data_IF_806024125890
#
_entry.id   IF_806024125890
#
_cell.length_a   1.000
_cell.length_b   1.000
_cell.length_c   1.000
_cell.angle_alpha   90.00
_cell.angle_beta   90.00
_cell.angle_gamma   90.00
#
_symmetry.space_group_name_H-M   'P 1'
#
loop_
_entity.id
_entity.type
_entity.pdbx_description
1 polymer ?
#
# COMPACT_ATOMS: atom_id res chain seq x y z
N UNK A 1 14.54 20.68 -26.72
CA UNK A 1 14.51 19.32 -26.81
C UNK A 1 12.95 19.57 -25.89
N UNK A 2 12.01 18.99 -26.96
CA UNK A 2 10.49 18.83 -26.43
C UNK A 2 10.36 17.78 -25.15
N UNK A 3 10.44 18.09 -23.67
CA UNK A 3 10.16 17.38 -23.01
C UNK A 3 8.56 16.49 -22.99
N UNK A 4 8.84 15.47 -22.95
CA UNK A 4 7.35 14.63 -22.71
C UNK A 4 6.27 14.84 -21.37
N UNK A 5 5.64 15.39 -21.78
CA UNK A 5 4.68 15.31 -20.71
C UNK A 5 3.68 14.71 -20.80
N UNK A 6 2.91 13.86 -21.65
CA UNK A 6 2.23 12.42 -21.95
C UNK A 6 2.28 11.35 -22.49
N UNK A 7 2.12 10.37 -22.13
CA UNK A 7 2.64 9.16 -22.57
C UNK A 7 1.51 8.10 -22.97
N UNK A 8 1.03 7.56 -23.85
CA UNK A 8 0.26 7.18 -24.72
C UNK A 8 0.66 6.20 -24.97
N UNK A 9 0.34 5.07 -24.88
CA UNK A 9 1.07 3.40 -24.95
C UNK A 9 -0.03 2.91 -26.01
N UNK A 10 -0.93 3.56 -26.79
CA UNK A 10 -1.24 2.94 -28.08
C UNK A 10 -0.61 2.21 -28.88
N UNK A 11 -1.80 0.72 -29.27
CA UNK A 11 -1.09 -0.44 -29.95
C UNK A 11 -0.01 -1.29 -29.37
N UNK A 12 -0.10 -1.36 -27.67
CA UNK A 12 1.14 -1.85 -27.23
C UNK A 12 0.35 -3.12 -26.16
N UNK A 13 -0.14 -3.71 -26.70
CA UNK A 13 -1.20 -4.85 -26.10
C UNK A 13 0.04 -6.26 -25.45
N UNK A 14 0.65 -6.26 -25.92
CA UNK A 14 1.50 -7.28 -25.52
C UNK A 14 2.83 -6.44 -24.46
N UNK A 15 2.65 -5.46 -24.08
CA UNK A 15 3.08 -5.38 -22.58
C UNK A 15 3.29 -5.54 -21.42
N UNK A 16 3.68 -6.63 -21.08
CA UNK A 16 4.02 -7.39 -19.54
C UNK A 16 4.47 -5.99 -18.41
N UNK A 17 5.50 -5.75 -18.59
CA UNK A 17 6.04 -4.23 -17.28
C UNK A 17 5.97 -3.14 -18.08
N UNK A 18 5.96 -2.23 -17.48
CA UNK A 18 6.09 -0.90 -17.52
C UNK A 18 6.97 -0.38 -16.47
N UNK A 19 8.01 0.67 -16.43
CA UNK A 19 8.71 1.19 -15.43
C UNK A 19 8.48 2.75 -15.95
N UNK A 20 8.27 3.20 -15.05
CA UNK A 20 8.40 5.02 -15.42
C UNK A 20 9.33 5.76 -13.91
N UNK A 21 10.17 6.09 -14.43
CA UNK A 21 11.48 7.00 -13.44
C UNK A 21 12.16 7.99 -13.86
N UNK A 22 11.94 9.11 -13.10
CA UNK A 22 12.27 10.90 -13.95
C UNK A 22 13.37 10.93 -12.62
N UNK A 23 14.20 9.89 -12.21
CA UNK A 23 15.39 10.26 -11.28
C UNK A 23 16.79 10.92 -11.89
N UNK A 24 16.60 10.75 -13.25
CA UNK A 24 17.53 11.91 -14.27
C UNK A 24 18.48 10.76 -14.80
N UNK A 25 18.37 9.43 -14.06
CA UNK A 25 19.88 8.55 -14.17
C UNK A 25 19.44 7.20 -14.76
N UNK A 26 18.46 6.92 -15.20
CA UNK A 26 18.05 5.45 -15.93
C UNK A 26 17.14 5.59 -17.11
N UNK A 27 17.59 5.01 -18.36
CA UNK A 27 17.30 4.74 -19.59
C UNK A 27 15.04 4.50 -19.93
N UNK A 28 14.67 4.94 -18.79
CA UNK A 28 13.29 5.14 -18.52
C UNK A 28 13.15 6.61 -19.09
N UNK A 29 11.85 6.81 -20.16
CA UNK A 29 11.13 7.75 -20.05
C UNK A 29 11.93 9.45 -19.55
N UNK A 30 12.52 10.15 -19.90
CA UNK A 30 13.18 10.93 -19.35
C UNK A 30 12.26 12.29 -19.66
N UNK A 31 11.25 12.98 -19.12
CA UNK A 31 10.22 13.73 -19.28
C UNK A 31 9.71 14.10 -17.81
N UNK A 32 9.08 15.10 -18.00
CA UNK A 32 7.61 16.09 -16.87
C UNK A 32 6.48 14.72 -17.10
N UNK A 33 6.58 14.26 -16.92
CA UNK A 33 5.13 13.27 -17.13
C UNK A 33 4.08 13.81 -16.16
N UNK A 34 2.99 14.03 -16.97
CA UNK A 34 1.60 14.52 -16.20
C UNK A 34 0.78 13.52 -16.11
N UNK A 35 0.42 12.54 -17.24
CA UNK A 35 -0.33 12.03 -17.65
C UNK A 35 0.50 10.63 -18.15
N UNK A 36 -0.57 9.07 -17.98
CA UNK A 36 -0.17 8.34 -17.98
C UNK A 36 -1.26 7.32 -18.75
N UNK A 37 -1.78 7.10 -20.32
CA UNK A 37 -2.77 6.15 -20.69
C UNK A 37 -2.20 4.74 -20.64
N UNK A 38 -3.24 3.90 -20.01
CA UNK A 38 -2.89 2.26 -20.07
C UNK A 38 -3.96 2.40 -20.46
N UNK A 39 -4.86 2.31 -21.08
CA UNK A 39 -6.56 1.67 -21.39
C UNK A 39 -5.99 0.82 -22.42
N UNK A 40 -4.85 0.80 -23.54
CA UNK A 40 -4.85 -0.47 -24.45
C UNK A 40 -3.44 -1.74 -23.74
N UNK A 41 -3.13 -1.37 -22.51
CA UNK A 41 -2.78 -2.39 -21.08
C UNK A 41 -3.19 -3.05 -21.23
N UNK A 42 -3.87 -4.75 -21.72
CA UNK A 42 -4.63 -5.03 -20.93
C UNK A 42 -3.65 -6.43 -20.72
N UNK A 43 -2.72 -6.81 -21.08
CA UNK A 43 -1.71 -7.80 -20.37
C UNK A 43 -0.57 -7.40 -19.44
N UNK A 44 -0.63 -5.92 -19.07
CA UNK A 44 0.53 -5.03 -18.27
C UNK A 44 -0.07 -6.20 -16.66
N UNK A 45 1.56 -7.10 -16.46
CA UNK A 45 1.39 -7.88 -15.01
C UNK A 45 2.49 -6.97 -13.63
N UNK A 46 3.08 -6.09 -14.65
CA UNK A 46 3.89 -5.10 -13.66
C UNK A 46 4.06 -3.90 -13.99
N UNK A 47 3.43 -2.86 -13.28
CA UNK A 47 3.48 -1.57 -13.54
C UNK A 47 4.55 -1.24 -12.01
N UNK A 48 5.20 0.25 -12.71
CA UNK A 48 6.28 0.58 -11.39
C UNK A 48 6.51 2.35 -12.15
N UNK A 49 6.49 3.11 -11.19
CA UNK A 49 5.85 4.73 -11.25
C UNK A 49 7.11 5.45 -10.07
N UNK A 50 7.92 5.44 -10.10
CA UNK A 50 9.17 6.21 -9.35
C UNK A 50 9.23 7.97 -9.62
N UNK A 51 8.95 8.69 -8.43
CA UNK A 51 9.67 10.25 -8.71
C UNK A 51 8.79 10.73 -9.98
N UNK A 52 7.77 10.62 -10.11
CA UNK A 52 6.86 11.68 -10.96
C UNK A 52 6.08 12.66 -10.35
N UNK A 53 5.55 13.54 -11.57
CA UNK A 53 4.63 14.32 -11.26
C UNK A 53 3.39 13.76 -11.65
N UNK A 54 2.81 12.52 -12.20
CA UNK A 54 1.27 11.74 -12.25
C UNK A 54 0.72 12.07 -11.04
N UNK A 55 -0.35 12.80 -10.92
CA UNK A 55 -1.12 12.92 -9.70
C UNK A 55 -2.53 12.16 -10.03
N UNK A 56 -2.42 11.47 -10.80
CA UNK A 56 -4.00 10.76 -11.45
C UNK A 56 -3.67 9.42 -12.25
N UNK A 57 -3.98 8.14 -11.99
CA UNK A 57 -3.56 7.37 -12.49
C UNK A 57 -4.99 6.09 -13.19
N UNK A 58 -5.24 5.72 -13.90
CA UNK A 58 -6.38 5.05 -13.98
C UNK A 58 -5.69 3.60 -14.50
N UNK A 59 -6.10 2.22 -13.57
CA UNK A 59 -5.86 1.33 -13.79
C UNK A 59 -6.65 0.41 -14.14
N UNK A 60 -8.17 0.49 -14.84
CA UNK A 60 -9.05 -0.15 -14.35
C UNK A 60 -9.05 -1.02 -16.03
N UNK A 61 -8.00 -1.05 -16.69
CA UNK A 61 -8.00 -1.87 -18.13
C UNK A 61 -7.15 -2.72 -17.42
N UNK A 62 -5.98 -2.28 -16.61
CA UNK A 62 -4.79 -3.22 -16.56
C UNK A 62 -5.47 -4.31 -14.99
N UNK A 63 -5.94 -5.28 -15.83
CA UNK A 63 -6.68 -6.57 -14.80
C UNK A 63 -5.79 -7.64 -14.52
N UNK A 64 -4.62 -8.21 -15.07
CA UNK A 64 -3.50 -8.99 -14.96
C UNK A 64 -2.66 -8.13 -14.14
N UNK A 65 -2.77 -7.06 -13.37
CA UNK A 65 -1.61 -6.42 -12.87
C UNK A 65 -1.20 -7.28 -11.57
N UNK A 66 -0.46 -7.98 -11.35
CA UNK A 66 0.71 -8.70 -10.20
C UNK A 66 0.82 -7.74 -8.87
N UNK A 67 2.20 -6.78 -9.37
CA UNK A 67 2.52 -6.01 -8.72
C UNK A 67 2.69 -4.47 -9.49
N UNK A 68 2.44 -3.39 -8.16
CA UNK A 68 2.53 -2.41 -8.63
C UNK A 68 3.49 -1.53 -7.85
N UNK A 69 4.27 -0.60 -8.02
CA UNK A 69 5.16 -0.03 -7.32
C UNK A 69 5.11 1.69 -7.88
N UNK A 70 4.85 2.19 -6.82
CA UNK A 70 4.56 3.44 -6.74
C UNK A 70 5.00 4.92 -5.69
N UNK A 71 6.77 4.81 -5.92
CA UNK A 71 7.23 5.72 -4.85
C UNK A 71 7.80 6.90 -5.11
N UNK A 72 7.57 7.50 -4.01
CA UNK A 72 8.19 9.28 -4.09
C UNK A 72 7.11 9.71 -5.67
N UNK A 73 5.74 9.54 -5.53
CA UNK A 73 4.92 10.51 -6.42
C UNK A 73 4.23 11.28 -5.97
N UNK A 74 3.36 11.85 -6.33
CA UNK A 74 2.60 13.28 -5.83
C UNK A 74 0.84 12.48 -5.46
N UNK A 75 0.51 11.22 -5.98
CA UNK A 75 -0.61 11.02 -5.98
C UNK A 75 -1.74 11.31 -4.25
N UNK A 76 -2.85 12.02 -4.75
CA UNK A 76 -4.14 11.92 -4.03
C UNK A 76 -4.13 11.07 -3.57
N UNK A 77 -5.48 10.74 -4.09
CA UNK A 77 -5.80 9.14 -4.20
C UNK A 77 -4.84 7.99 -5.23
N UNK A 78 -5.49 6.95 -4.89
CA UNK A 78 -5.27 5.29 -5.16
C UNK A 78 -6.08 4.29 -5.70
N UNK A 79 -6.63 3.78 -6.40
CA UNK A 79 -7.79 3.17 -6.77
C UNK A 79 -7.09 1.78 -7.46
N UNK A 80 -7.31 0.48 -6.71
CA UNK A 80 -7.00 -0.69 -7.26
C UNK A 80 -8.35 -1.55 -7.57
N UNK A 81 -9.17 -0.52 -7.32
CA UNK A 81 -10.65 -1.60 -7.62
C UNK A 81 -10.46 -2.86 -8.71
N UNK A 82 -11.04 -3.84 -7.82
CA UNK A 82 -11.26 -4.69 -9.03
C UNK A 82 -10.10 -5.23 -9.43
N UNK A 83 -9.08 -4.88 -9.30
CA UNK A 83 -8.05 -5.71 -9.55
C UNK A 83 -7.33 -7.25 -8.62
N UNK A 84 -8.10 -8.39 -9.26
CA UNK A 84 -8.11 -9.24 -8.00
C UNK A 84 -6.97 -10.18 -8.55
N UNK A 85 -5.87 -9.56 -9.21
CA UNK A 85 -4.91 -10.42 -9.97
C UNK A 85 -3.36 -10.12 -9.07
N UNK A 86 -3.74 -8.52 -8.22
CA UNK A 86 -2.94 -8.02 -7.52
C UNK A 86 -2.14 -8.81 -6.56
N UNK A 87 -0.84 -8.94 -6.46
CA UNK A 87 -0.59 -10.06 -4.93
C UNK A 87 0.79 -8.99 -4.23
N UNK A 88 0.98 -7.72 -4.90
CA UNK A 88 1.52 -6.63 -4.07
C UNK A 88 1.59 -5.32 -4.57
N UNK A 89 0.95 -4.26 -3.44
CA UNK A 89 1.34 -3.08 -4.00
C UNK A 89 2.30 -2.54 -2.97
N UNK A 90 3.07 -1.39 -3.37
CA UNK A 90 4.28 -0.73 -2.92
C UNK A 90 3.38 0.81 -3.10
N UNK A 91 2.92 1.51 -2.27
CA UNK A 91 2.63 3.48 -2.53
C UNK A 91 3.29 3.85 -1.19
N UNK A 92 5.05 3.38 -1.44
CA UNK A 92 5.29 4.52 0.12
C UNK A 92 5.77 5.91 -0.55
N UNK A 93 5.93 6.50 0.63
CA UNK A 93 6.05 8.19 0.47
C UNK A 93 5.42 9.13 -0.62
N UNK A 94 4.25 8.97 -0.55
CA UNK A 94 2.99 9.64 -1.66
C UNK A 94 2.58 10.74 -0.68
N UNK A 95 3.72 12.09 -0.49
CA UNK A 95 3.47 12.84 0.79
C UNK A 95 1.85 13.63 0.41
N UNK A 96 0.82 13.72 -0.36
CA UNK A 96 -0.39 13.90 -0.95
C UNK A 96 -1.65 12.62 -0.72
N UNK A 97 -1.25 11.51 -0.86
CA UNK A 97 -1.68 10.33 -0.76
C UNK A 97 -2.77 9.99 0.81
N UNK A 98 -4.07 10.81 0.78
CA UNK A 98 -5.06 10.30 1.53
C UNK A 98 -5.75 9.38 1.64
N UNK A 99 -6.33 8.64 0.33
CA UNK A 99 -6.92 7.65 0.31
C UNK A 99 -6.48 6.46 -0.81
N UNK A 100 -6.85 4.75 0.18
CA UNK A 100 -6.60 4.16 -0.81
C UNK A 100 -7.45 3.29 -0.80
N UNK A 101 -8.04 2.61 -2.29
CA UNK A 101 -9.16 2.05 -2.46
C UNK A 101 -8.53 0.53 -2.64
N UNK A 102 -8.54 -0.60 -1.93
CA UNK A 102 -8.39 -2.03 -1.98
C UNK A 102 -9.90 -2.72 -2.34
N UNK A 103 -10.75 -1.93 -2.70
CA UNK A 103 -11.78 -3.20 -3.15
C UNK A 103 -12.05 -3.95 -4.13
N UNK A 104 -11.76 -5.29 -4.03
CA UNK A 104 -11.55 -6.35 -4.55
C UNK A 104 -10.70 -6.84 -5.32
N UNK A 105 -9.06 -6.24 -4.59
CA UNK A 105 -7.85 -7.22 -4.45
C UNK A 105 -7.78 -8.08 -3.31
N UNK A 106 -8.56 -9.33 -3.87
CA UNK A 106 -8.67 -10.31 -2.99
C UNK A 106 -7.39 -11.26 -3.13
N UNK A 107 -6.62 -10.94 -3.92
CA UNK A 107 -5.32 -12.07 -4.47
C UNK A 107 -3.93 -11.01 -3.61
N UNK A 108 -3.89 -9.81 -3.15
CA UNK A 108 -3.04 -8.88 -2.38
C UNK A 108 -2.71 -9.79 -1.12
N UNK A 109 -1.02 -10.26 -1.12
CA UNK A 109 -0.15 -10.66 -0.24
C UNK A 109 0.44 -10.02 0.71
N UNK A 110 0.84 -8.73 -0.11
CA UNK A 110 1.62 -7.61 0.62
C UNK A 110 1.02 -6.27 0.57
N UNK A 111 1.36 -5.12 1.11
CA UNK A 111 0.86 -4.00 1.07
C UNK A 111 1.61 -3.48 2.09
N UNK A 112 2.37 -2.14 1.21
CA UNK A 112 3.05 -1.32 1.91
C UNK A 112 2.76 0.08 1.46
N UNK A 113 2.21 0.83 2.40
CA UNK A 113 1.50 2.30 1.94
C UNK A 113 2.15 2.98 3.47
N UNK A 114 3.00 3.28 3.82
CA UNK A 114 3.63 3.79 4.64
C UNK A 114 4.73 5.39 4.22
N UNK A 115 4.13 6.20 5.00
CA UNK A 115 4.70 7.46 5.07
C UNK A 115 4.10 8.47 3.92
N UNK A 116 2.73 8.12 4.07
CA UNK A 116 1.75 8.83 3.65
C UNK A 116 0.67 9.77 4.33
N UNK A 117 -0.28 10.24 3.98
CA UNK A 117 -1.01 10.75 4.57
C UNK A 117 -3.02 10.35 5.19
N UNK A 118 -2.57 8.88 5.04
CA UNK A 118 -4.25 7.89 4.51
C UNK A 118 -4.55 7.99 6.23
N UNK A 119 -5.87 8.57 6.09
CA UNK A 119 -6.49 8.88 7.32
C UNK A 119 -7.54 7.36 7.46
N UNK A 120 -8.01 7.21 6.61
CA UNK A 120 -8.47 5.78 7.00
C UNK A 120 -8.22 4.35 6.00
N UNK A 121 -8.08 3.71 6.40
CA UNK A 121 -7.68 2.01 5.67
C UNK A 121 -8.66 0.85 5.81
N UNK A 122 -9.25 0.45 4.99
CA UNK A 122 -9.91 -1.06 4.76
C UNK A 122 -9.41 -2.02 3.84
N UNK A 123 -9.00 -2.95 4.68
CA UNK A 123 -8.38 -3.97 3.80
C UNK A 123 -9.21 -5.67 4.23
N UNK A 124 -10.63 -4.87 4.42
CA UNK A 124 -11.73 -6.09 4.37
C UNK A 124 -11.60 -7.00 2.88
N UNK A 125 -11.44 -6.64 1.71
CA UNK A 125 -11.43 -7.72 0.45
C UNK A 125 -9.97 -7.98 0.62
N UNK A 126 -8.87 -7.96 1.28
CA UNK A 126 -7.60 -8.05 1.04
C UNK A 126 -7.75 -9.60 1.97
N UNK A 127 -8.49 -10.52 1.36
CA UNK A 127 -8.63 -11.95 2.16
C UNK A 127 -6.89 -12.72 2.42
N UNK A 128 -6.45 -12.19 1.03
CA UNK A 128 -5.04 -13.52 1.50
C UNK A 128 -4.00 -12.38 1.73
N UNK A 129 -4.12 -11.02 2.49
CA UNK A 129 -3.26 -10.19 3.06
C UNK A 129 -2.21 -10.91 4.19
N UNK A 130 -0.93 -11.06 3.70
CA UNK A 130 -0.03 -11.74 4.75
C UNK A 130 0.55 -10.27 5.97
N UNK A 131 1.34 -9.64 5.10
CA UNK A 131 1.88 -8.38 5.93
C UNK A 131 1.19 -6.76 5.18
N UNK A 132 1.13 -6.15 6.18
CA UNK A 132 0.39 -4.87 6.19
C UNK A 132 1.47 -3.90 6.23
N UNK A 133 1.97 -3.22 5.88
CA UNK A 133 2.93 -1.88 6.61
C UNK A 133 1.96 -0.59 6.27
N UNK A 134 1.62 -0.16 7.11
CA UNK A 134 1.02 1.60 6.82
C UNK A 134 1.73 2.46 7.96
N UNK A 135 2.53 2.23 8.27
CA UNK A 135 3.32 2.99 9.22
C UNK A 135 3.63 4.61 8.63
N UNK A 136 3.50 5.70 9.71
CA UNK A 136 3.40 7.24 9.63
C UNK A 136 2.42 7.48 8.35
N UNK A 137 1.29 7.41 8.76
CA UNK A 137 0.40 7.72 8.01
C UNK A 137 -0.81 8.86 9.16
N UNK A 138 -1.74 9.40 8.86
CA UNK A 138 -2.78 9.73 9.91
C UNK A 138 -4.22 8.91 9.95
N UNK A 139 -3.83 7.50 9.75
CA UNK A 139 -4.72 6.73 10.49
C UNK A 139 -5.48 6.11 11.23
N UNK A 140 -6.78 6.85 11.55
CA UNK A 140 -7.83 7.01 12.79
C UNK A 140 -8.69 5.54 12.76
N UNK A 141 -8.81 5.43 11.68
CA UNK A 141 -10.03 3.72 11.41
C UNK A 141 -9.38 3.09 10.15
N UNK A 142 -8.79 1.72 10.86
CA UNK A 142 -8.69 0.60 10.64
C UNK A 142 -8.97 -0.47 10.54
N UNK A 143 -9.45 -0.77 9.39
CA UNK A 143 -10.36 -2.20 9.06
C UNK A 143 -9.50 -3.42 8.82
N UNK A 144 -9.09 -4.32 9.29
CA UNK A 144 -8.45 -5.35 8.74
C UNK A 144 -9.31 -7.05 8.78
N UNK A 145 -10.35 -6.35 9.29
CA UNK A 145 -11.38 -7.71 9.40
C UNK A 145 -11.26 -8.94 7.95
N UNK A 146 -11.65 -9.43 8.51
CA UNK A 146 -11.56 -10.85 7.10
C UNK A 146 -9.74 -11.16 6.89
N UNK A 147 -8.81 -10.56 7.01
CA UNK A 147 -7.57 -10.80 6.67
C UNK A 147 -7.13 -11.97 7.79
N UNK A 148 -7.30 -13.03 7.37
CA UNK A 148 -7.28 -14.33 8.48
C UNK A 148 -5.77 -14.78 8.61
N UNK A 149 -5.27 -14.98 6.90
CA UNK A 149 -4.03 -14.67 7.12
C UNK A 149 -2.61 -13.41 7.12
N UNK A 150 -3.34 -12.60 7.58
CA UNK A 150 -2.40 -11.82 8.33
C UNK A 150 -1.08 -11.85 9.63
N UNK A 151 -0.13 -12.31 8.90
CA UNK A 151 0.81 -12.21 9.69
C UNK A 151 1.80 -10.96 10.66
N UNK A 152 1.78 -9.98 10.23
CA UNK A 152 2.77 -8.85 10.04
C UNK A 152 1.61 -7.71 10.07
N UNK A 153 1.56 -6.69 10.85
CA UNK A 153 1.04 -5.61 10.65
C UNK A 153 1.80 -4.43 11.63
N UNK A 154 1.75 -3.57 10.86
CA UNK A 154 3.04 -2.32 10.98
C UNK A 154 1.72 -1.11 10.66
N UNK A 155 1.46 -0.39 12.23
CA UNK A 155 0.49 0.38 12.60
C UNK A 155 1.66 1.82 13.07
N UNK A 156 2.44 1.82 12.92
CA UNK A 156 3.43 2.78 13.65
C UNK A 156 3.39 4.32 13.14
N UNK A 157 3.36 5.44 14.37
CA UNK A 157 3.33 6.54 13.71
C UNK A 157 1.79 7.01 12.86
N UNK A 158 0.76 6.55 13.39
CA UNK A 158 -0.32 6.72 13.26
C UNK A 158 -1.54 7.18 14.09
N UNK A 159 -2.60 7.57 13.97
CA UNK A 159 -3.69 7.92 14.92
C UNK A 159 -4.98 7.22 15.37
N UNK A 160 -4.75 5.48 15.52
CA UNK A 160 -5.19 4.88 16.43
C UNK A 160 -5.33 5.22 17.52
N UNK A 161 -6.46 4.98 17.93
CA UNK A 161 -6.59 4.91 19.86
C UNK A 161 -6.98 3.46 20.53
N UNK A 162 -7.26 2.62 19.26
CA UNK A 162 -7.19 0.81 20.02
C UNK A 162 -7.05 0.40 18.76
N UNK A 163 -6.87 -1.06 19.23
CA UNK A 163 -6.64 -1.83 18.17
C UNK A 163 -6.94 -3.42 18.64
N UNK A 164 -7.91 -3.87 18.15
CA UNK A 164 -7.89 -5.58 18.99
C UNK A 164 -7.49 -6.14 18.31
N UNK A 165 -6.66 -7.36 18.38
CA UNK A 165 -6.41 -8.33 17.18
C UNK A 165 -6.81 -10.06 17.45
N UNK A 166 -8.05 -9.82 18.40
CA UNK A 166 -9.06 -11.43 18.58
C UNK A 166 -9.60 -11.60 16.95
N UNK A 167 -9.41 -10.98 16.25
CA UNK A 167 -9.89 -11.65 15.14
C UNK A 167 -9.02 -12.59 14.24
N UNK A 168 -7.97 -12.28 14.65
CA UNK A 168 -6.62 -11.88 13.30
C UNK A 168 -5.18 -13.47 13.90
N UNK A 169 -6.45 -14.73 13.63
CA UNK A 169 -6.12 -16.10 13.89
C UNK A 169 -4.19 -16.26 13.94
N UNK A 170 -3.88 -15.64 12.25
CA UNK A 170 -2.82 -15.85 12.26
C UNK A 170 -1.34 -14.86 12.14
N UNK A 171 -2.06 -13.57 13.02
CA UNK A 171 -1.01 -12.94 13.06
C UNK A 171 0.29 -13.16 14.48
N UNK A 172 1.19 -12.67 14.14
CA UNK A 172 2.33 -12.64 14.83
C UNK A 172 3.18 -11.81 15.34
N UNK A 173 3.32 -10.37 14.34
CA UNK A 173 4.04 -9.28 14.63
C UNK A 173 2.96 -8.38 14.89
N UNK A 174 2.78 -7.21 15.76
CA UNK A 174 2.17 -5.99 15.64
C UNK A 174 3.38 -5.15 15.94
N UNK A 175 3.60 -4.61 15.47
CA UNK A 175 4.07 -2.58 15.35
C UNK A 175 3.66 -1.65 15.13
N UNK A 176 3.96 -1.12 16.67
CA UNK A 176 3.09 -0.24 17.02
C UNK A 176 3.74 0.90 18.28
N UNK A 177 3.32 2.31 17.66
CA UNK A 177 4.19 3.60 18.87
C UNK A 177 3.79 3.06 20.06
N UNK A 178 4.86 2.42 21.12
CA UNK A 178 5.01 2.23 22.62
C UNK A 178 5.53 3.79 23.56
N UNK A 179 5.96 4.49 22.49
CA UNK A 179 6.81 5.39 23.50
C UNK A 179 6.36 6.92 23.13
N UNK A 180 4.98 7.28 22.48
CA UNK A 180 4.43 8.61 22.06
C UNK A 180 3.24 9.01 23.16
N UNK A 181 3.80 8.90 24.83
CA UNK A 181 2.94 9.58 25.82
C UNK A 181 2.03 10.81 25.15
N UNK A 182 0.66 10.73 25.13
CA UNK A 182 0.10 11.48 24.21
C UNK A 182 -1.19 11.35 23.84
N UNK A 183 -1.36 10.29 22.85
CA UNK A 183 -2.28 9.97 22.21
C UNK A 183 -3.31 9.25 22.29
N UNK A 184 -3.56 8.80 23.59
CA UNK A 184 -4.77 7.91 24.24
C UNK A 184 -4.43 6.63 23.38
N UNK A 185 -3.87 5.69 22.86
CA UNK A 185 -3.53 4.56 22.64
C UNK A 185 -3.78 3.69 24.07
N UNK A 186 -5.12 2.65 23.47
CA UNK A 186 -5.51 1.95 24.65
C UNK A 186 -4.32 0.61 23.97
N UNK A 187 -3.62 0.16 24.61
CA UNK A 187 -3.11 -0.98 23.98
C UNK A 187 -3.25 -2.70 25.03
N UNK A 188 -4.69 -2.30 25.87
CA UNK A 188 -4.92 -3.13 26.70
C UNK A 188 -5.39 -4.24 26.04
N UNK A 189 -6.36 -4.22 24.66
CA UNK A 189 -6.66 -5.66 23.90
C UNK A 189 -5.11 -6.78 23.56
N UNK A 190 -4.15 -5.55 23.31
CA UNK A 190 -2.50 -5.84 22.80
C UNK A 190 -2.16 -6.90 23.81
N UNK A 191 -2.06 -6.08 25.15
CA UNK A 191 -1.74 -6.82 26.19
C UNK A 191 -2.10 -8.28 26.38
N UNK A 192 -3.85 -8.34 26.51
CA UNK A 192 -4.55 -9.45 26.77
C UNK A 192 -4.15 -10.57 25.37
N UNK A 193 -3.78 -10.22 24.59
CA UNK A 193 -3.63 -11.12 23.20
C UNK A 193 -2.07 -12.01 23.40
N UNK A 194 -1.35 -11.63 24.59
CA UNK A 194 -0.16 -12.59 24.89
C UNK A 194 0.75 -12.28 23.97
N UNK A 195 1.63 -11.02 24.32
CA UNK A 195 2.58 -10.41 23.78
C UNK A 195 4.56 -10.32 24.71
N UNK A 196 5.34 -10.72 23.98
CA UNK A 196 6.30 -10.02 24.51
C UNK A 196 6.89 -9.34 24.02
N UNK A 197 7.46 -8.02 24.44
CA UNK A 197 8.03 -7.14 24.22
C UNK A 197 9.50 -6.91 23.77
N UNK A 198 9.98 -6.67 22.72
CA UNK A 198 10.88 -6.65 21.86
C UNK A 198 11.05 -4.99 20.99
N UNK A 199 11.82 -4.09 22.03
CA UNK A 199 11.66 -2.92 21.71
C UNK A 199 10.61 -2.29 21.04
N UNK A 200 9.80 -1.51 19.80
CA UNK A 200 8.66 -1.63 19.66
C UNK A 200 8.21 -2.05 18.50
N UNK A 201 8.17 -3.69 19.30
CA UNK A 201 7.83 -5.01 18.64
C UNK A 201 6.70 -5.55 19.45
N UNK A 202 6.19 -6.30 18.93
CA UNK A 202 4.92 -6.66 20.06
C UNK A 202 4.62 -8.14 18.99
N UNK A 203 5.37 -9.60 20.06
CA UNK A 203 5.35 -10.71 19.23
C UNK A 203 4.71 -11.65 20.04
N UNK A 204 3.74 -12.38 19.79
CA UNK A 204 3.02 -13.23 19.90
C UNK A 204 3.71 -14.52 20.99
N UNK A 205 3.19 -14.90 22.18
CA UNK A 205 3.88 -15.14 23.24
C UNK A 205 4.16 -17.09 22.81
N UNK A 206 3.19 -17.33 22.38
CA UNK A 206 3.24 -18.65 21.95
C UNK A 206 3.72 -19.03 20.86
N UNK A 207 4.51 -18.40 20.15
CA UNK A 207 5.44 -18.38 18.41
C UNK A 207 6.52 -18.75 19.17
N UNK A 208 7.11 -18.47 20.93
CA UNK A 208 8.72 -18.59 21.10
C UNK A 208 8.65 -19.74 21.68
#
# INVERSE_FOLDING_TARGET
MQELENLRLEDHPALESLTIDQSGISTTIQGKLRSLDLSDCPNLTALTIYHSKIAAIDLSACKKLETVTFYRNNFVDLSFSGLSSLKKISCQQNSALTALNLSGCTSLVELQCDYNKIKALDTSSCKALEELNCSWNEISSLSVHGCNKLQIINFYANQLTTFDPSGLPALKVIKYNSYYPGHGFDASAIEAWGVYREHCEWVRKDLV
#
